data_IF_243061534474
#
_entry.id   IF_243061534474
#
_cell.length_a   1.000
_cell.length_b   1.000
_cell.length_c   1.000
_cell.angle_alpha   90.00
_cell.angle_beta   90.00
_cell.angle_gamma   90.00
#
_symmetry.space_group_name_H-M   'P 1'
#
loop_
_entity.id
_entity.type
_entity.pdbx_description
1 polymer ?
#
# COMPACT_ATOMS: atom_id res chain seq x y z
N UNK A 1 -44.86 27.94 22.07
CA UNK A 1 -44.13 27.34 21.43
C UNK A 1 -44.51 26.15 22.58
N UNK A 2 -45.07 25.04 22.30
CA UNK A 2 -45.27 23.93 23.21
C UNK A 2 -43.68 22.77 23.16
N UNK A 3 -43.67 22.48 24.24
CA UNK A 3 -42.01 21.94 24.45
C UNK A 3 -41.88 20.71 23.50
N UNK A 4 -43.26 19.87 22.76
CA UNK A 4 -43.02 18.72 21.96
C UNK A 4 -42.65 19.37 19.99
N UNK A 5 -42.57 20.74 19.73
CA UNK A 5 -42.57 21.41 18.88
C UNK A 5 -41.04 21.34 19.03
N UNK A 6 -40.21 21.70 20.18
CA UNK A 6 -38.91 21.72 20.34
C UNK A 6 -38.31 20.59 20.33
N UNK A 7 -38.77 19.69 20.76
CA UNK A 7 -38.23 18.31 20.83
C UNK A 7 -38.22 17.72 19.19
N UNK A 8 -39.32 17.67 18.69
CA UNK A 8 -39.56 17.12 17.13
C UNK A 8 -38.05 18.07 16.33
N UNK A 9 -38.03 19.58 16.67
CA UNK A 9 -36.99 20.25 15.78
C UNK A 9 -35.64 19.80 16.20
N UNK A 10 -35.60 19.48 17.35
CA UNK A 10 -34.15 18.66 17.80
C UNK A 10 -33.81 17.98 17.22
N UNK A 11 -35.17 16.44 17.31
CA UNK A 11 -34.80 15.22 16.78
C UNK A 11 -34.59 15.30 15.18
N UNK A 12 -35.12 16.11 14.19
CA UNK A 12 -34.97 16.61 12.58
C UNK A 12 -33.44 17.05 12.37
N UNK A 13 -33.41 18.00 13.45
CA UNK A 13 -31.46 18.11 13.48
C UNK A 13 -30.77 17.25 13.84
N UNK A 14 -30.99 16.70 15.10
CA UNK A 14 -30.13 15.48 14.97
C UNK A 14 -29.65 14.76 14.09
N UNK A 15 -31.12 14.26 12.90
CA UNK A 15 -30.99 13.29 12.13
C UNK A 15 -30.25 13.73 10.62
N UNK A 16 -30.40 14.87 10.53
CA UNK A 16 -29.51 15.67 9.12
C UNK A 16 -28.04 16.10 9.73
N UNK A 17 -27.55 16.38 11.12
CA UNK A 17 -26.45 15.94 11.87
C UNK A 17 -26.12 14.70 11.03
N UNK A 18 -26.47 13.69 11.74
CA UNK A 18 -26.09 12.51 11.15
C UNK A 18 -25.83 11.72 9.93
N UNK A 19 -26.95 12.18 9.15
CA UNK A 19 -26.56 12.41 7.80
C UNK A 19 -25.86 13.05 7.00
N UNK A 20 -25.10 13.78 7.92
CA UNK A 20 -23.68 14.47 7.15
C UNK A 20 -22.74 13.66 6.55
N UNK A 21 -22.24 14.00 5.57
CA UNK A 21 -20.62 13.20 4.90
C UNK A 21 -19.78 13.52 6.31
N UNK A 22 -19.59 12.12 6.94
CA UNK A 22 -18.15 11.72 7.78
C UNK A 22 -16.50 11.74 7.14
N UNK A 23 -16.64 13.06 6.10
CA UNK A 23 -15.45 12.88 5.66
C UNK A 23 -14.33 13.93 6.03
N UNK A 24 -14.63 14.06 7.18
CA UNK A 24 -13.48 15.11 8.28
C UNK A 24 -13.26 16.40 7.71
N UNK A 25 -13.86 17.15 6.46
CA UNK A 25 -14.25 18.12 6.32
C UNK A 25 -15.05 19.29 6.87
N UNK A 26 -14.98 20.78 6.91
CA UNK A 26 -16.27 21.66 7.65
C UNK A 26 -16.92 21.37 6.53
N UNK A 27 -18.53 21.24 7.65
CA UNK A 27 -19.57 21.54 7.18
C UNK A 27 -20.56 22.27 7.86
N UNK A 28 -20.91 23.43 6.92
CA UNK A 28 -21.52 24.48 7.97
C UNK A 28 -23.57 24.10 7.61
N UNK A 29 -23.96 24.22 8.63
CA UNK A 29 -25.85 23.77 8.94
C UNK A 29 -26.06 25.39 8.63
N UNK A 30 -27.18 25.51 7.75
CA UNK A 30 -27.72 27.03 7.56
C UNK A 30 -29.54 26.34 8.16
N UNK A 31 -30.07 26.86 9.19
CA UNK A 31 -31.25 26.92 9.21
C UNK A 31 -32.23 28.38 8.85
N UNK A 32 -33.05 27.75 7.51
CA UNK A 32 -34.07 29.04 7.34
C UNK A 32 -35.32 28.75 8.54
N UNK A 33 -35.74 29.80 8.76
CA UNK A 33 -36.93 29.76 9.89
C UNK A 33 -37.82 30.38 8.65
N UNK A 34 -38.65 30.28 8.08
CA UNK A 34 -40.12 30.77 7.60
C UNK A 34 -41.19 31.07 8.60
N UNK A 35 -41.98 31.76 8.70
CA UNK A 35 -43.34 32.39 9.03
C UNK A 35 -42.84 33.97 9.27
N UNK A 36 -44.18 34.48 10.13
CA UNK A 36 -44.68 36.04 10.09
C UNK A 36 -43.05 36.97 10.74
N UNK A 37 -41.98 36.03 10.95
CA UNK A 37 -40.91 36.66 10.87
C UNK A 37 -39.51 35.80 10.77
N UNK A 38 -39.25 35.96 9.67
CA UNK A 38 -38.30 35.17 8.82
C UNK A 38 -37.10 35.81 9.47
N UNK A 39 -35.91 34.50 9.67
CA UNK A 39 -34.75 34.86 9.84
C UNK A 39 -34.05 33.62 9.53
N UNK A 40 -32.83 34.25 9.38
CA UNK A 40 -31.65 32.98 9.11
C UNK A 40 -31.06 32.68 10.07
N UNK A 41 -30.57 31.79 10.50
CA UNK A 41 -29.61 31.34 11.94
C UNK A 41 -28.59 30.31 11.71
N UNK A 42 -27.71 31.15 11.06
CA UNK A 42 -26.06 30.42 10.39
C UNK A 42 -25.51 30.16 11.57
N UNK A 43 -25.47 28.77 12.41
CA UNK A 43 -24.84 28.09 13.39
C UNK A 43 -22.91 28.60 12.83
N UNK A 44 -22.79 29.55 12.98
CA UNK A 44 -21.06 29.82 12.41
C UNK A 44 -20.30 29.31 13.72
N UNK A 45 -20.38 27.84 13.87
CA UNK A 45 -19.39 26.58 14.82
C UNK A 45 -19.18 25.37 13.71
N UNK A 46 -17.89 25.29 13.17
CA UNK A 46 -17.19 24.32 12.49
C UNK A 46 -17.43 23.39 13.44
N UNK A 47 -18.59 22.38 13.48
CA UNK A 47 -18.54 20.76 13.66
C UNK A 47 -18.05 19.78 13.07
N UNK A 48 -16.42 19.88 13.45
CA UNK A 48 -15.66 18.62 12.53
C UNK A 48 -16.36 17.65 13.79
N UNK A 49 -16.88 17.04 12.69
CA UNK A 49 -17.27 15.46 13.03
C UNK A 49 -16.17 14.18 13.17
N UNK A 50 -15.25 14.75 14.18
CA UNK A 50 -14.35 13.18 14.00
C UNK A 50 -14.82 12.09 14.48
N UNK A 51 -15.00 11.33 13.15
CA UNK A 51 -15.30 9.92 13.16
C UNK A 51 -14.48 9.30 14.17
N UNK A 52 -14.74 8.43 14.88
CA UNK A 52 -14.25 7.64 16.06
C UNK A 52 -13.38 6.91 15.08
N UNK A 53 -12.10 7.48 14.87
CA UNK A 53 -10.71 6.29 14.45
C UNK A 53 -10.85 5.10 14.92
N UNK A 54 -10.88 4.15 14.43
CA UNK A 54 -10.38 2.61 14.76
C UNK A 54 -9.77 2.57 15.35
N UNK A 55 -9.41 2.54 16.60
CA UNK A 55 -8.41 2.48 16.98
C UNK A 55 -7.72 1.14 17.06
N UNK A 56 -6.50 1.41 15.83
CA UNK A 56 -5.91 0.41 15.14
C UNK A 56 -5.40 -0.75 16.52
N UNK A 57 -5.95 -1.57 16.39
CA UNK A 57 -5.71 -2.76 17.57
C UNK A 57 -4.62 -3.01 17.52
N UNK A 58 -3.57 -2.58 18.43
CA UNK A 58 -1.98 -2.80 19.23
C UNK A 58 -2.05 -4.36 18.71
N UNK A 59 -0.97 -5.25 18.37
CA UNK A 59 -0.89 -6.56 19.15
C UNK A 59 -0.90 -6.91 20.11
N UNK A 60 -1.03 -6.05 21.00
CA UNK A 60 -0.75 -6.24 22.15
C UNK A 60 -2.74 -6.73 22.55
N UNK A 61 -3.63 -6.27 21.76
CA UNK A 61 -4.72 -6.68 21.83
C UNK A 61 -5.44 -7.62 21.00
N UNK A 62 -4.73 -8.03 20.34
CA UNK A 62 -5.07 -9.28 19.75
C UNK A 62 -4.89 -10.48 20.77
N UNK A 63 -5.89 -11.66 20.53
CA UNK A 63 -5.39 -13.40 21.09
C UNK A 63 -4.15 -13.87 20.28
N UNK A 64 -3.41 -15.16 21.11
CA UNK A 64 -2.63 -15.83 20.43
C UNK A 64 -3.13 -16.19 19.80
N UNK A 65 -4.29 -16.85 18.99
CA UNK A 65 -4.79 -17.14 18.04
C UNK A 65 -4.39 -16.53 16.93
N UNK A 66 -4.51 -15.48 16.65
CA UNK A 66 -5.29 -14.21 16.07
C UNK A 66 -3.31 -14.11 15.67
N UNK A 67 -2.37 -13.86 16.05
CA UNK A 67 -0.96 -13.37 16.48
C UNK A 67 -0.27 -14.47 15.85
N UNK A 68 -0.82 -16.26 16.15
CA UNK A 68 -0.04 -16.82 15.17
C UNK A 68 -0.82 -16.93 13.64
N UNK A 69 -1.86 -16.58 13.70
CA UNK A 69 -2.74 -16.32 11.94
C UNK A 69 -1.86 -15.28 11.34
N UNK A 70 -1.56 -13.95 11.64
CA UNK A 70 -0.78 -13.16 11.15
C UNK A 70 0.65 -13.22 11.28
N UNK A 71 1.33 -13.98 11.74
CA UNK A 71 2.43 -14.81 12.24
C UNK A 71 2.97 -15.20 10.69
N UNK A 72 1.60 -16.15 10.44
CA UNK A 72 1.82 -17.46 8.58
C UNK A 72 1.85 -16.01 7.46
N UNK A 73 0.67 -15.41 8.28
CA UNK A 73 0.49 -14.02 6.82
C UNK A 73 1.23 -13.24 6.32
N UNK A 74 2.11 -12.93 7.31
CA UNK A 74 3.89 -12.02 7.20
C UNK A 74 4.51 -12.97 6.78
N UNK A 75 4.51 -14.20 7.64
CA UNK A 75 6.18 -15.21 6.47
C UNK A 75 5.67 -15.60 5.26
N UNK A 76 4.30 -15.71 4.99
CA UNK A 76 4.06 -15.98 3.37
C UNK A 76 4.30 -15.03 2.42
N UNK A 77 4.10 -13.44 3.35
CA UNK A 77 4.12 -12.25 2.65
C UNK A 77 5.55 -12.52 1.97
N UNK A 78 6.74 -12.06 3.54
CA UNK A 78 8.06 -12.33 3.24
C UNK A 78 8.55 -13.35 2.08
N UNK A 79 7.96 -14.47 2.13
CA UNK A 79 8.37 -15.29 1.45
C UNK A 79 8.19 -15.29 -0.65
N UNK A 80 7.06 -14.70 -0.32
CA UNK A 80 6.44 -14.16 -1.55
C UNK A 80 7.32 -12.72 -2.10
N UNK A 81 7.40 -12.35 -1.49
CA UNK A 81 8.32 -11.23 -1.85
C UNK A 81 10.36 -11.58 -1.94
N UNK A 82 10.25 -12.99 -0.86
CA UNK A 82 11.89 -13.39 -1.51
C UNK A 82 11.94 -13.95 -2.87
N UNK A 83 10.87 -14.45 -3.04
CA UNK A 83 10.70 -15.16 -4.46
C UNK A 83 10.53 -13.93 -5.55
N UNK A 84 9.86 -12.86 -5.16
CA UNK A 84 10.25 -11.88 -5.84
C UNK A 84 11.28 -10.92 -6.72
N UNK A 85 11.88 -11.16 -4.99
CA UNK A 85 13.53 -10.72 -5.11
C UNK A 85 14.30 -11.27 -6.21
N UNK A 86 14.58 -12.90 -6.33
CA UNK A 86 15.33 -13.41 -6.41
C UNK A 86 14.74 -14.23 -8.16
N UNK A 87 13.17 -14.18 -8.51
CA UNK A 87 12.78 -15.02 -9.43
C UNK A 87 12.17 -13.18 -10.30
N UNK A 88 12.43 -12.27 -10.30
CA UNK A 88 12.52 -11.06 -11.13
C UNK A 88 12.12 -11.49 -12.67
N UNK A 89 11.19 -11.04 -13.09
CA UNK A 89 11.34 -10.84 -14.85
C UNK A 89 12.75 -10.39 -15.51
N UNK A 90 13.22 -9.40 -15.08
CA UNK A 90 14.49 -8.78 -14.96
C UNK A 90 15.91 -10.08 -14.95
N UNK A 91 15.73 -10.59 -13.74
CA UNK A 91 17.08 -11.37 -13.24
C UNK A 91 16.82 -13.14 -14.47
N UNK A 92 15.50 -13.35 -14.60
CA UNK A 92 15.25 -14.33 -15.78
C UNK A 92 15.63 -14.10 -17.11
N UNK A 93 15.69 -12.70 -17.44
CA UNK A 93 15.78 -12.31 -19.04
C UNK A 93 17.45 -12.27 -18.87
N UNK A 94 17.81 -11.91 -17.83
CA UNK A 94 19.83 -12.04 -18.26
C UNK A 94 20.21 -12.98 -18.04
N UNK A 95 19.81 -14.04 -17.30
CA UNK A 95 20.15 -15.22 -17.50
C UNK A 95 20.08 -16.03 -18.47
N UNK A 96 18.74 -15.73 -19.13
CA UNK A 96 18.41 -16.31 -20.00
C UNK A 96 19.58 -15.87 -21.45
N UNK A 97 19.45 -14.63 -21.46
CA UNK A 97 20.50 -13.80 -22.71
C UNK A 97 21.68 -14.56 -21.94
N UNK A 98 22.30 -14.88 -20.82
CA UNK A 98 23.79 -15.09 -20.67
C UNK A 98 24.27 -16.57 -20.88
N UNK A 99 22.67 -17.16 -21.15
CA UNK A 99 23.51 -18.56 -21.74
C UNK A 99 23.84 -18.54 -23.18
N UNK A 100 22.34 -17.94 -23.75
CA UNK A 100 22.50 -17.84 -25.35
C UNK A 100 24.05 -16.98 -25.73
N UNK A 101 24.26 -16.03 -24.78
CA UNK A 101 25.76 -15.55 -24.70
C UNK A 101 26.43 -16.54 -24.99
N UNK A 102 26.72 -17.77 -24.16
CA UNK A 102 27.39 -18.73 -23.85
C UNK A 102 27.53 -20.12 -24.79
N UNK A 103 26.26 -19.88 -25.09
CA UNK A 103 26.04 -21.19 -26.09
C UNK A 103 26.69 -20.22 -27.38
N UNK A 104 26.66 -19.32 -27.98
CA UNK A 104 27.19 -18.17 -29.44
C UNK A 104 28.62 -18.49 -28.64
N UNK A 105 28.98 -18.34 -27.69
CA UNK A 105 30.65 -18.42 -27.64
C UNK A 105 31.15 -19.70 -27.90
N UNK A 106 30.62 -20.65 -27.32
CA UNK A 106 31.02 -22.24 -27.16
C UNK A 106 30.80 -22.94 -28.69
N UNK A 107 29.84 -22.23 -29.27
CA UNK A 107 29.94 -22.68 -30.73
C UNK A 107 30.65 -22.32 -32.08
N UNK A 108 31.84 -21.16 -31.12
CA UNK A 108 32.30 -20.45 -32.53
C UNK A 108 31.46 -19.42 -33.24
N UNK A 109 30.20 -19.40 -33.25
CA UNK A 109 29.51 -18.34 -33.85
C UNK A 109 29.85 -16.90 -33.75
N UNK A 110 30.47 -16.37 -32.26
CA UNK A 110 30.47 -15.27 -32.29
C UNK A 110 32.47 -14.87 -32.77
N UNK A 111 33.02 -15.82 -33.19
CA UNK A 111 34.26 -15.58 -33.58
C UNK A 111 34.30 -15.39 -35.65
N UNK A 112 33.30 -16.01 -35.42
CA UNK A 112 33.01 -16.01 -37.01
C UNK A 112 32.42 -14.46 -38.21
N UNK A 113 31.88 -14.39 -36.80
CA UNK A 113 31.61 -12.51 -36.87
C UNK A 113 32.86 -11.50 -37.55
N UNK A 114 32.61 -11.28 -38.33
CA UNK A 114 33.47 -9.86 -38.80
C UNK A 114 34.02 -8.95 -37.82
N UNK A 115 35.08 -8.06 -37.62
CA UNK A 115 35.18 -6.60 -37.02
C UNK A 115 34.08 -5.93 -36.96
N UNK A 116 33.81 -5.37 -38.02
CA UNK A 116 32.87 -4.64 -38.46
C UNK A 116 31.90 -5.16 -38.03
N UNK A 117 30.90 -6.15 -38.14
CA UNK A 117 29.19 -6.54 -38.07
C UNK A 117 29.32 -6.35 -35.93
N UNK A 118 30.76 -6.88 -35.53
CA UNK A 118 30.94 -7.40 -34.36
C UNK A 118 30.31 -6.07 -33.18
N UNK A 119 30.37 -5.12 -33.52
CA UNK A 119 29.87 -3.91 -32.90
C UNK A 119 28.58 -3.97 -32.93
N UNK A 120 27.80 -4.03 -33.92
CA UNK A 120 26.53 -4.01 -34.39
C UNK A 120 25.56 -5.28 -33.63
N UNK A 121 26.39 -6.28 -32.72
CA UNK A 121 25.48 -6.99 -32.06
C UNK A 121 25.63 -6.82 -30.97
N UNK A 122 26.80 -6.87 -30.53
CA UNK A 122 27.44 -6.41 -29.04
C UNK A 122 26.80 -5.19 -28.60
N UNK A 123 26.49 -3.91 -29.17
CA UNK A 123 26.05 -2.71 -28.27
C UNK A 123 24.47 -2.98 -28.71
N UNK A 124 23.75 -3.36 -29.29
CA UNK A 124 22.52 -3.66 -28.46
C UNK A 124 21.99 -4.72 -27.11
N UNK A 125 23.14 -5.60 -27.29
CA UNK A 125 23.17 -6.47 -25.94
C UNK A 125 23.87 -5.68 -24.91
N UNK A 126 24.31 -5.13 -25.06
CA UNK A 126 25.17 -4.08 -24.05
C UNK A 126 24.33 -2.90 -23.22
N UNK A 127 23.47 -2.56 -24.11
CA UNK A 127 22.37 -1.50 -23.90
C UNK A 127 21.51 -2.49 -23.02
N UNK A 128 20.87 -3.10 -23.74
CA UNK A 128 19.74 -4.51 -22.97
C UNK A 128 20.12 -4.78 -21.99
N UNK A 129 21.48 -5.10 -21.78
CA UNK A 129 21.86 -5.49 -20.18
C UNK A 129 22.02 -4.59 -19.31
N UNK A 130 21.97 -3.07 -19.47
CA UNK A 130 22.18 -2.11 -18.46
C UNK A 130 20.94 -1.73 -18.16
N UNK A 131 19.62 -1.93 -19.33
CA UNK A 131 18.13 -1.33 -19.01
C UNK A 131 17.86 -2.64 -17.83
N UNK A 132 18.07 -3.71 -18.03
CA UNK A 132 17.79 -5.39 -17.61
C UNK A 132 18.24 -5.25 -16.07
N UNK A 133 19.25 -4.54 -15.75
CA UNK A 133 20.20 -4.64 -14.56
C UNK A 133 19.44 -3.35 -13.97
N UNK A 134 19.37 -2.04 -14.45
CA UNK A 134 18.88 -1.04 -14.02
C UNK A 134 17.39 -1.34 -13.25
N UNK A 135 16.70 -2.18 -14.31
CA UNK A 135 15.19 -2.20 -14.07
C UNK A 135 14.81 -3.39 -12.67
N UNK A 136 16.45 -4.25 -12.68
CA UNK A 136 16.34 -5.30 -11.56
C UNK A 136 16.73 -4.55 -10.30
N UNK A 137 17.64 -3.91 -10.30
CA UNK A 137 17.74 -3.12 -9.11
C UNK A 137 16.71 -2.43 -8.71
N UNK A 138 15.78 -1.82 -9.26
CA UNK A 138 14.67 -1.15 -9.36
C UNK A 138 13.14 -2.03 -8.17
N UNK A 139 13.37 -3.34 -8.94
CA UNK A 139 12.29 -4.40 -8.39
C UNK A 139 12.95 -4.82 -7.20
N UNK A 140 14.58 -5.10 -6.68
CA UNK A 140 14.70 -5.38 -5.75
C UNK A 140 14.61 -4.78 -4.90
N UNK A 141 15.02 -3.27 -4.76
CA UNK A 141 14.73 -2.23 -3.79
C UNK A 141 13.48 -2.24 -3.28
N UNK A 142 12.58 -2.19 -4.78
CA UNK A 142 10.83 -2.60 -3.79
C UNK A 142 10.66 -3.46 -2.97
N UNK A 143 11.04 -5.03 -3.22
CA UNK A 143 10.75 -6.33 -2.86
C UNK A 143 11.36 -6.16 -1.56
N UNK A 144 12.71 -5.16 -1.00
CA UNK A 144 13.76 -5.68 -0.19
C UNK A 144 12.78 -5.14 0.89
N UNK A 145 12.41 -3.99 0.92
CA UNK A 145 11.56 -2.85 1.57
C UNK A 145 10.37 -3.35 2.30
N UNK A 146 9.55 -4.38 1.25
CA UNK A 146 8.80 -4.98 1.31
C UNK A 146 8.70 -5.96 2.25
N UNK A 147 10.55 -7.04 2.75
CA UNK A 147 10.70 -7.87 3.53
C UNK A 147 11.22 -7.48 4.82
N UNK A 148 11.60 -6.29 4.37
CA UNK A 148 11.99 -5.68 5.41
C UNK A 148 11.07 -5.59 6.53
N UNK A 149 10.12 -4.51 6.15
CA UNK A 149 8.69 -4.67 6.44
C UNK A 149 8.02 -5.74 7.45
N UNK A 150 7.33 -6.64 6.32
CA UNK A 150 7.89 -7.99 6.82
C UNK A 150 7.97 -8.91 8.02
N UNK A 151 9.83 -8.44 8.36
CA UNK A 151 10.81 -8.60 8.96
C UNK A 151 10.14 -8.34 10.19
N UNK A 152 10.13 -7.07 9.95
CA UNK A 152 9.75 -6.33 11.13
C UNK A 152 8.10 -6.76 11.88
N UNK A 153 7.18 -6.94 11.43
CA UNK A 153 5.91 -7.17 11.88
C UNK A 153 6.15 -8.85 12.58
N UNK A 154 7.09 -9.82 11.65
CA UNK A 154 7.32 -10.75 12.19
C UNK A 154 7.58 -10.87 13.11
N UNK A 155 9.03 -10.42 13.75
CA UNK A 155 9.83 -9.80 15.16
C UNK A 155 8.88 -9.35 16.26
N UNK A 156 8.20 -8.29 15.55
CA UNK A 156 7.44 -7.88 17.40
C UNK A 156 6.01 -8.58 17.03
N UNK A 157 5.50 -9.34 16.47
CA UNK A 157 4.46 -10.43 16.62
C UNK A 157 5.32 -11.59 17.65
N UNK A 158 6.55 -12.10 17.16
CA UNK A 158 7.38 -12.94 17.77
C UNK A 158 7.61 -12.38 19.30
N UNK A 159 8.25 -11.54 19.48
CA UNK A 159 8.14 -10.66 20.68
C UNK A 159 7.30 -10.55 21.58
N UNK A 160 5.81 -10.54 21.28
CA UNK A 160 4.67 -10.29 22.13
C UNK A 160 4.16 -11.78 22.43
N UNK A 161 4.15 -12.63 21.04
CA UNK A 161 3.80 -14.29 21.68
C UNK A 161 5.06 -14.50 22.68
N UNK A 162 6.75 -14.31 23.23
CA UNK A 162 6.91 -14.77 23.89
C UNK A 162 6.52 -13.96 24.69
N UNK A 163 6.48 -12.70 25.22
CA UNK A 163 5.91 -12.52 26.24
C UNK A 163 4.75 -12.60 27.42
N UNK A 164 4.00 -13.61 26.54
CA UNK A 164 2.99 -14.30 26.84
C UNK A 164 2.93 -15.75 27.27
N UNK A 165 4.44 -16.08 27.09
CA UNK A 165 4.76 -17.30 27.31
C UNK A 165 5.74 -18.07 28.73
#
# INVERSE_FOLDING_TARGET
MKDDDLMTFAGQLAKEIEALPKDGKEHSLSITVGGNNSGNISLGGTQIVFSPQEKQRSWADLSASELRSELVHWKAQWWSGWRGYWLNAPCILLIVGLVFMAIGLLSGWLFTLSQTKLPYVMAPLIILMAILTTWMMRVRRIEGRLMQDSQTYIDAIEAELRRRR
#
